data_IF_934064656664
#
_entry.id   IF_934064656664
#
_cell.length_a   1.000
_cell.length_b   1.000
_cell.length_c   1.000
_cell.angle_alpha   90.00
_cell.angle_beta   90.00
_cell.angle_gamma   90.00
#
_symmetry.space_group_name_H-M   'P 1'
#
loop_
_entity.id
_entity.type
_entity.pdbx_description
1 polymer ?
#
# COMPACT_ATOMS: atom_id res chain seq x y z
N UNK A 1 4.34 12.98 -16.23
CA UNK A 1 5.53 11.95 -15.94
C UNK A 1 5.12 11.55 -14.44
N UNK A 2 5.03 10.16 -14.03
CA UNK A 2 5.03 10.31 -12.17
C UNK A 2 5.90 10.21 -11.42
N UNK A 3 5.96 10.41 -10.10
CA UNK A 3 7.19 10.11 -9.13
C UNK A 3 6.68 9.40 -7.91
N UNK A 4 7.82 8.50 -7.66
CA UNK A 4 7.07 7.46 -6.44
C UNK A 4 8.72 7.04 -5.66
N UNK A 5 8.33 6.98 -3.93
CA UNK A 5 9.92 7.04 -3.11
C UNK A 5 9.92 5.27 -3.54
N UNK A 6 11.42 5.33 -3.37
CA UNK A 6 11.82 3.74 -2.94
C UNK A 6 12.17 3.87 -1.89
N UNK A 7 11.94 2.95 -1.22
CA UNK A 7 13.07 2.68 0.19
C UNK A 7 13.93 1.63 0.03
N UNK A 8 14.79 1.70 0.56
CA UNK A 8 15.91 0.69 0.37
C UNK A 8 17.09 0.39 1.56
N UNK A 9 16.18 -1.02 2.09
CA UNK A 9 17.14 -0.96 3.67
C UNK A 9 18.51 -1.70 2.79
N UNK A 10 19.86 -1.14 3.59
CA UNK A 10 21.16 -0.75 3.74
C UNK A 10 21.81 -1.19 4.70
N UNK A 11 22.66 -2.26 4.71
CA UNK A 11 23.06 -2.95 6.15
C UNK A 11 24.27 -2.05 6.37
N UNK A 12 24.21 -1.25 7.85
CA UNK A 12 25.23 -0.64 8.01
C UNK A 12 25.94 -1.43 9.71
N UNK A 13 27.13 -1.81 9.49
CA UNK A 13 27.46 -2.96 10.12
C UNK A 13 26.46 -3.89 10.52
N UNK A 14 26.48 -4.12 11.87
CA UNK A 14 25.01 -5.07 12.71
C UNK A 14 23.54 -4.99 12.38
N UNK A 15 23.38 -3.06 11.49
CA UNK A 15 22.08 -2.68 11.57
C UNK A 15 21.85 -2.79 10.31
N UNK A 16 20.34 -2.02 10.22
CA UNK A 16 20.24 -1.79 8.89
C UNK A 16 19.45 -0.28 8.95
N UNK A 17 20.09 0.30 8.08
CA UNK A 17 19.73 2.11 7.81
C UNK A 17 18.75 2.16 6.54
N UNK A 18 17.40 2.46 6.90
CA UNK A 18 16.62 2.61 5.36
C UNK A 18 16.82 4.02 4.67
N UNK A 19 17.55 3.91 3.26
CA UNK A 19 17.54 5.10 2.36
C UNK A 19 16.06 5.27 1.58
N UNK A 20 15.67 6.73 1.68
CA UNK A 20 14.75 6.85 0.27
C UNK A 20 15.32 7.88 -0.63
N UNK A 21 14.68 7.43 -1.67
CA UNK A 21 14.88 8.02 -3.07
C UNK A 21 13.95 8.16 -4.08
N UNK A 22 13.71 9.48 -4.34
CA UNK A 22 12.46 9.63 -5.39
C UNK A 22 12.90 9.08 -7.05
N UNK A 23 11.92 8.42 -7.55
CA UNK A 23 12.36 7.81 -8.92
C UNK A 23 11.31 8.51 -9.93
N UNK A 24 11.29 8.94 -10.82
CA UNK A 24 10.32 9.31 -12.25
C UNK A 24 10.44 8.58 -13.26
N UNK A 25 9.40 8.30 -13.82
CA UNK A 25 8.62 6.94 -14.46
C UNK A 25 7.54 7.92 -15.42
N UNK A 26 7.67 7.08 -16.38
CA UNK A 26 6.04 7.47 -17.20
C UNK A 26 5.04 6.94 -16.63
N UNK A 27 4.13 7.91 -16.58
CA UNK A 27 2.63 7.93 -16.37
C UNK A 27 2.03 6.98 -17.23
N UNK A 28 1.32 5.70 -16.92
CA UNK A 28 -0.06 4.86 -17.95
C UNK A 28 -0.90 5.82 -17.55
N UNK A 29 -2.11 6.07 -17.90
CA UNK A 29 -3.50 6.78 -17.33
C UNK A 29 -4.65 5.22 -17.67
N UNK A 30 -5.76 5.23 -16.92
CA UNK A 30 -6.55 4.16 -16.55
C UNK A 30 -6.60 3.12 -15.57
N UNK A 31 -8.01 2.69 -15.59
CA UNK A 31 -8.21 1.87 -14.11
C UNK A 31 -8.11 0.62 -14.93
N UNK A 32 -8.04 0.27 -15.60
CA UNK A 32 -8.42 -1.34 -16.49
C UNK A 32 -6.37 -2.23 -15.60
N UNK A 33 -7.21 -2.94 -15.38
CA UNK A 33 -5.94 -4.19 -14.82
C UNK A 33 -4.73 -4.32 -15.69
N UNK A 34 -4.77 -3.94 -17.24
CA UNK A 34 -3.72 -3.85 -18.32
C UNK A 34 -3.40 -2.42 -18.00
N UNK A 35 -3.97 -1.38 -17.63
CA UNK A 35 -3.15 -0.43 -16.92
C UNK A 35 -2.09 0.21 -15.81
N UNK A 36 -2.70 -0.45 -14.97
CA UNK A 36 -2.51 -0.74 -14.05
C UNK A 36 -0.91 -1.77 -13.97
N UNK A 37 -1.01 -3.05 -14.68
CA UNK A 37 0.09 -3.83 -14.96
C UNK A 37 1.25 -2.94 -16.26
N UNK A 38 0.61 -2.19 -16.71
CA UNK A 38 1.97 -1.23 -17.86
C UNK A 38 2.94 -0.32 -16.72
N UNK A 39 1.40 0.19 -16.11
CA UNK A 39 2.48 1.23 -14.95
C UNK A 39 3.31 0.42 -13.97
N UNK A 40 3.29 -0.15 -13.76
CA UNK A 40 3.93 -1.30 -12.43
C UNK A 40 5.54 -1.55 -13.75
N UNK A 41 5.29 -1.71 -15.06
CA UNK A 41 6.62 -2.10 -15.86
C UNK A 41 7.20 -0.88 -15.92
N UNK A 42 6.92 0.27 -16.28
CA UNK A 42 7.61 1.58 -16.34
C UNK A 42 8.25 1.98 -15.14
N UNK A 43 7.47 1.18 -14.27
CA UNK A 43 8.33 1.65 -12.95
C UNK A 43 9.91 0.96 -12.82
N UNK A 44 9.44 0.08 -12.80
CA UNK A 44 10.53 -1.58 -12.95
C UNK A 44 11.78 -0.96 -13.41
N UNK A 45 11.51 -0.64 -15.21
CA UNK A 45 12.35 -0.04 -15.96
C UNK A 45 13.24 1.03 -15.34
N UNK A 46 13.01 1.51 -14.16
CA UNK A 46 13.67 2.67 -13.53
C UNK A 46 14.73 2.01 -12.41
N UNK A 47 14.46 1.06 -11.81
CA UNK A 47 14.70 0.28 -10.65
C UNK A 47 16.44 -0.42 -11.27
N UNK A 48 16.88 -1.05 -10.15
CA UNK A 48 18.20 -1.45 -10.88
C UNK A 48 17.89 -3.01 -11.86
N UNK A 49 18.88 -3.11 -12.22
CA UNK A 49 19.11 -4.68 -13.23
C UNK A 49 18.57 -6.11 -12.27
N UNK A 50 19.04 -5.88 -11.13
CA UNK A 50 19.01 -6.65 -9.63
C UNK A 50 17.74 -7.25 -9.01
N UNK A 51 17.11 -5.83 -9.06
CA UNK A 51 15.72 -5.72 -8.63
C UNK A 51 14.41 -5.94 -9.81
N UNK A 52 15.06 -5.61 -11.15
CA UNK A 52 14.35 -5.74 -12.23
C UNK A 52 14.06 -7.46 -12.10
N UNK A 53 14.94 -8.15 -12.27
CA UNK A 53 14.88 -9.81 -12.76
C UNK A 53 13.97 -10.72 -11.10
N UNK A 54 14.55 -10.04 -9.71
CA UNK A 54 14.05 -10.66 -8.73
C UNK A 54 13.57 -9.75 -8.25
N UNK A 55 12.08 -9.90 -7.85
CA UNK A 55 11.19 -9.31 -7.49
C UNK A 55 9.68 -10.15 -7.35
N UNK A 56 8.97 -9.73 -6.24
CA UNK A 56 7.68 -10.09 -5.69
C UNK A 56 6.80 -8.52 -6.05
N UNK A 57 6.18 -8.18 -6.86
CA UNK A 57 5.17 -7.02 -6.83
C UNK A 57 3.60 -7.36 -6.27
N UNK A 58 3.42 -6.50 -5.66
CA UNK A 58 2.64 -6.61 -4.32
C UNK A 58 1.64 -5.70 -4.55
N UNK A 59 0.26 -5.53 -5.39
CA UNK A 59 -0.87 -4.86 -5.45
C UNK A 59 -1.33 -5.66 -6.71
N UNK A 60 -2.91 -4.65 -5.90
CA UNK A 60 -4.12 -4.91 -6.84
C UNK A 60 -3.66 -4.95 -8.77
N UNK A 61 -2.42 -4.18 -8.80
CA UNK A 61 -1.94 -4.42 -10.03
C UNK A 61 -0.17 -4.88 -10.85
N UNK A 62 -0.85 -6.07 -9.71
CA UNK A 62 0.30 -7.39 -10.14
C UNK A 62 -0.68 -7.91 -11.35
N UNK A 63 0.54 -8.60 -12.54
CA UNK A 63 0.56 -9.84 -13.56
C UNK A 63 0.20 -10.64 -12.40
N UNK A 64 0.71 -11.23 -11.25
CA UNK A 64 0.93 -12.30 -11.04
C UNK A 64 -0.21 -12.97 -9.90
N UNK A 65 -1.05 -13.51 -9.66
CA UNK A 65 -2.01 -14.01 -8.94
C UNK A 65 -1.62 -14.10 -7.17
N UNK A 66 -0.31 -14.78 -6.99
CA UNK A 66 0.45 -14.73 -5.68
C UNK A 66 0.18 -12.88 -5.42
N UNK A 67 1.13 -12.00 -5.94
CA UNK A 67 1.39 -10.93 -5.73
C UNK A 67 -0.10 -9.97 -5.35
N UNK A 68 -1.44 -10.69 -6.44
CA UNK A 68 -2.63 -9.63 -5.87
C UNK A 68 -3.32 -10.44 -4.57
N UNK A 69 -2.98 -11.35 -4.38
CA UNK A 69 -3.30 -12.10 -3.21
C UNK A 69 -2.57 -11.41 -1.62
N UNK A 70 -1.47 -11.03 -2.04
CA UNK A 70 -0.66 -10.41 -1.17
C UNK A 70 -0.40 -9.07 -0.61
N UNK A 71 -2.07 -8.17 -1.84
CA UNK A 71 -1.96 -6.76 -1.33
C UNK A 71 -2.42 -6.86 -0.64
N UNK A 72 -2.33 -5.56 -0.19
CA UNK A 72 -3.22 -4.64 1.02
C UNK A 72 -4.93 -4.69 1.05
N UNK A 73 -5.35 -5.02 -0.12
CA UNK A 73 -6.88 -4.80 -0.14
C UNK A 73 -7.24 -6.04 0.00
N UNK A 74 -6.34 -7.43 -0.29
CA UNK A 74 -6.32 -9.04 -0.83
C UNK A 74 -6.08 -9.64 0.98
N UNK A 75 -5.22 -9.00 1.38
CA UNK A 75 -4.62 -9.69 2.48
C UNK A 75 -4.86 -9.92 3.80
N UNK A 76 -5.22 -10.67 3.84
CA UNK A 76 -6.46 -11.19 5.28
C UNK A 76 -5.93 -11.48 6.26
N UNK A 77 -5.39 -11.20 7.67
CA UNK A 77 -4.61 -11.70 8.60
C UNK A 77 -5.78 -11.50 10.29
N UNK A 78 -5.12 -12.14 10.99
CA UNK A 78 -5.62 -12.09 12.55
C UNK A 78 -4.20 -11.81 13.34
N UNK A 79 -4.40 -10.88 14.29
CA UNK A 79 -3.52 -10.64 15.75
C UNK A 79 -4.45 -9.90 16.73
N UNK A 80 -3.83 -10.70 17.78
CA UNK A 80 -4.59 -10.26 18.95
C UNK A 80 -6.45 -10.24 19.00
N UNK A 81 -6.42 -8.95 19.08
CA UNK A 81 -8.20 -8.83 18.84
C UNK A 81 -8.72 -8.80 17.64
N UNK A 82 -7.37 -8.21 16.60
CA UNK A 82 -7.85 -8.33 14.88
C UNK A 82 -7.73 -9.80 14.41
N UNK A 83 -9.34 -10.18 14.35
CA UNK A 83 -9.58 -11.16 13.60
C UNK A 83 -10.56 -11.15 12.01
N UNK A 84 -9.16 -11.97 11.37
CA UNK A 84 -9.32 -12.18 9.48
C UNK A 84 -9.99 -10.73 9.06
N UNK A 85 -8.97 -9.65 8.98
CA UNK A 85 -9.40 -8.74 8.51
C UNK A 85 -8.18 -8.26 6.99
N UNK A 86 -8.95 -7.61 6.21
CA UNK A 86 -7.89 -7.12 5.42
C UNK A 86 -6.39 -6.19 6.07
N UNK A 87 -5.46 -5.79 5.30
CA UNK A 87 -4.62 -4.85 6.21
C UNK A 87 -5.03 -3.35 5.30
N UNK A 88 -5.69 -3.40 4.85
CA UNK A 88 -6.52 -1.80 4.20
C UNK A 88 -7.64 -1.40 4.86
N UNK A 89 -8.48 -3.17 4.89
CA UNK A 89 -9.89 -1.72 5.99
C UNK A 89 -9.11 -1.65 7.65
N UNK A 90 -8.17 -2.92 8.15
CA UNK A 90 -7.46 -2.05 9.07
C UNK A 90 -6.67 -0.40 9.39
N UNK A 91 -5.75 -0.22 8.11
CA UNK A 91 -5.42 0.72 8.22
C UNK A 91 -6.24 2.01 7.94
N UNK A 92 -7.58 1.61 7.18
CA UNK A 92 -8.85 2.84 7.26
C UNK A 92 -8.64 2.97 7.83
N UNK A 93 -9.77 1.82 8.99
CA UNK A 93 -10.26 2.09 10.33
C UNK A 93 -9.62 2.78 11.36
N UNK A 94 -7.93 2.47 11.20
CA UNK A 94 -7.58 2.84 12.40
C UNK A 94 -7.32 4.26 12.42
N UNK A 95 -7.64 5.09 11.43
CA UNK A 95 -6.78 6.37 10.74
C UNK A 95 -7.42 7.39 11.71
N UNK A 96 -6.67 8.56 12.76
CA UNK A 96 -7.15 9.06 13.65
C UNK A 96 -6.65 10.76 12.76
N UNK A 97 -7.71 11.12 12.88
CA UNK A 97 -7.99 13.40 12.18
C UNK A 97 -8.38 13.67 13.18
N UNK A 98 -8.02 14.72 13.03
CA UNK A 98 -8.19 16.30 13.97
C UNK A 98 -9.27 16.38 14.80
N UNK A 99 -10.50 16.07 13.31
CA UNK A 99 -11.73 16.01 13.70
C UNK A 99 -12.53 14.76 14.53
N UNK A 100 -11.57 13.22 14.50
CA UNK A 100 -12.33 11.86 14.69
C UNK A 100 -11.32 11.06 14.33
N UNK A 101 -12.21 9.85 14.45
CA UNK A 101 -12.25 8.73 14.69
C UNK A 101 -10.94 8.02 15.72
N UNK A 102 -10.52 6.83 15.78
CA UNK A 102 -10.63 5.73 15.00
C UNK A 102 -11.83 5.26 14.81
N UNK A 103 -11.87 4.78 13.28
CA UNK A 103 -13.65 4.24 12.61
C UNK A 103 -13.53 2.56 12.36
N UNK A 104 -12.84 2.29 13.83
CA UNK A 104 -12.65 0.69 13.81
C UNK A 104 -14.29 -0.44 13.19
N UNK A 105 -15.28 -0.13 12.91
CA UNK A 105 -16.36 -0.63 12.52
C UNK A 105 -16.14 -0.62 10.99
N UNK A 106 -14.92 -0.27 10.41
CA UNK A 106 -14.44 -0.10 9.10
C UNK A 106 -13.66 -1.44 9.03
N UNK A 107 -13.21 -2.79 9.82
CA UNK A 107 -12.70 -3.39 10.14
C UNK A 107 -13.51 -4.59 9.59
N UNK A 108 -14.65 -4.37 9.91
CA UNK A 108 -15.12 -5.65 9.40
C UNK A 108 -16.22 -5.36 8.38
N UNK A 109 -15.81 -3.94 7.02
CA UNK A 109 -15.88 -3.49 6.20
C UNK A 109 -15.38 -3.90 4.87
N UNK A 110 -15.88 -4.60 3.72
CA UNK A 110 -15.07 -4.46 2.65
C UNK A 110 -13.47 -3.96 2.33
N UNK A 111 -12.31 -4.41 1.93
CA UNK A 111 -11.35 -3.54 2.19
C UNK A 111 -11.56 -1.85 0.89
N UNK A 112 -12.50 -2.16 0.01
CA UNK A 112 -12.82 -1.16 -0.73
C UNK A 112 -14.00 0.20 -0.49
N UNK A 113 -15.05 -0.87 0.54
CA UNK A 113 -15.98 0.32 1.15
C UNK A 113 -14.77 0.97 1.80
N UNK A 114 -14.50 0.19 2.83
CA UNK A 114 -13.33 1.14 4.24
C UNK A 114 -12.90 2.25 3.07
N UNK A 115 -12.10 1.68 2.03
CA UNK A 115 -11.34 2.88 1.66
C UNK A 115 -11.93 4.03 1.08
N UNK A 116 -13.68 4.07 0.70
CA UNK A 116 -14.13 4.65 0.30
C UNK A 116 -15.18 6.03 0.68
N UNK A 117 -15.26 5.09 2.36
CA UNK A 117 -15.60 5.63 3.39
C UNK A 117 -15.22 7.52 3.13
N UNK A 118 -16.11 8.19 3.75
CA UNK A 118 -15.75 9.33 3.74
C UNK A 118 -15.45 10.12 4.36
N UNK A 119 -15.38 9.69 5.57
CA UNK A 119 -14.46 9.64 6.97
C UNK A 119 -13.41 9.90 6.67
N UNK A 120 -12.68 8.54 6.37
CA UNK A 120 -11.50 8.60 5.68
C UNK A 120 -11.02 9.06 4.76
N UNK A 121 -11.58 9.92 4.00
CA UNK A 121 -11.33 10.76 2.91
C UNK A 121 -11.21 12.19 3.21
N UNK A 122 -11.61 12.40 4.38
CA UNK A 122 -10.81 13.89 4.66
C UNK A 122 -9.79 14.53 4.25
N UNK A 123 -9.74 15.85 3.83
CA UNK A 123 -8.79 16.94 3.91
C UNK A 123 -8.08 16.91 5.56
N UNK A 124 -8.63 16.64 5.94
CA UNK A 124 -8.20 17.30 7.60
C UNK A 124 -6.66 16.67 7.76
N UNK A 125 -6.06 17.00 8.71
CA UNK A 125 -4.73 16.29 9.48
C UNK A 125 -4.90 14.88 9.72
N UNK A 126 -4.17 13.81 9.51
CA UNK A 126 -4.28 12.86 9.92
C UNK A 126 -3.32 12.92 11.60
N UNK A 127 -3.56 12.50 12.26
CA UNK A 127 -2.94 12.66 13.56
C UNK A 127 -2.52 11.77 13.84
N UNK A 128 -2.46 10.18 13.23
CA UNK A 128 -1.77 9.35 14.32
C UNK A 128 -2.95 7.78 13.81
N UNK A 129 -2.69 6.64 14.12
CA UNK A 129 -3.18 5.55 14.14
C UNK A 129 -3.54 4.51 15.29
N UNK A 130 -4.86 3.88 15.34
CA UNK A 130 -4.92 3.01 16.35
C UNK A 130 -5.51 2.09 16.07
N UNK A 131 -4.70 0.67 15.82
CA UNK A 131 -5.50 -0.46 15.22
C UNK A 131 -5.98 -1.01 16.32
N UNK A 132 -6.03 -1.01 18.07
CA UNK A 132 -6.88 -1.44 18.65
C UNK A 132 -6.62 -0.66 19.97
#
# INVERSE_FOLDING_TARGET
MAKRLLFSAIKDGMTFVVTRREIEFEWVGGFAQSQKAKRVVKFREKLSPEIQTKYLEVSSGSDIEFGKRLSAFNLRFSSGELKDYTVESVYQGSKIFLSGGPYQELYDKPSIVSKKDTRVRTKEPLTGFRPT
#
